data_IF_021996322361
#
_entry.id   IF_021996322361
#
_cell.length_a   1.000
_cell.length_b   1.000
_cell.length_c   1.000
_cell.angle_alpha   90.00
_cell.angle_beta   90.00
_cell.angle_gamma   90.00
#
_symmetry.space_group_name_H-M   'P 1'
#
loop_
_entity.id
_entity.type
_entity.pdbx_description
1 polymer ?
#
# COMPACT_ATOMS: atom_id res chain seq x y z
N UNK A 1 -57.84 -1.78 39.63
CA UNK A 1 -58.18 -0.73 38.59
C UNK A 1 -56.73 -0.40 37.85
N UNK A 2 -56.47 -0.71 36.62
CA UNK A 2 -55.40 -0.32 35.26
C UNK A 2 -53.99 -0.39 35.97
N UNK A 3 -53.09 -1.02 35.70
CA UNK A 3 -51.18 -0.99 35.25
C UNK A 3 -51.62 -1.83 33.98
N UNK A 4 -51.66 -0.92 32.95
CA UNK A 4 -50.79 -1.43 31.36
C UNK A 4 -49.80 -1.18 31.31
N UNK A 5 -49.01 -1.69 30.73
CA UNK A 5 -48.04 -2.07 29.13
C UNK A 5 -46.90 -0.66 29.60
N UNK A 6 -45.90 -1.05 29.95
CA UNK A 6 -44.29 -1.05 30.31
C UNK A 6 -43.15 -1.63 30.02
N UNK A 7 -43.77 -2.86 29.33
CA UNK A 7 -43.22 -3.99 28.57
C UNK A 7 -42.74 -3.85 27.19
N UNK A 8 -43.64 -3.43 25.95
CA UNK A 8 -43.69 -3.28 24.94
C UNK A 8 -42.96 -2.46 24.33
N UNK A 9 -42.42 -1.17 25.41
CA UNK A 9 -41.95 -0.27 24.44
C UNK A 9 -40.08 -0.23 24.61
N UNK A 10 -39.59 -1.35 25.86
CA UNK A 10 -37.97 -1.52 25.64
C UNK A 10 -38.19 -2.47 25.07
N UNK A 11 -38.48 -3.36 24.25
CA UNK A 11 -38.26 -4.61 22.92
C UNK A 11 -38.02 -3.60 22.02
N UNK A 12 -38.98 -3.14 21.91
CA UNK A 12 -39.31 -1.93 20.38
C UNK A 12 -38.03 -1.07 20.30
N UNK A 13 -37.24 -0.80 21.56
CA UNK A 13 -35.81 0.45 22.08
C UNK A 13 -34.94 -0.57 21.26
N UNK A 14 -34.47 -1.41 22.55
CA UNK A 14 -33.64 -3.04 22.10
C UNK A 14 -33.49 -3.19 20.75
N UNK A 15 -35.05 -3.26 19.90
CA UNK A 15 -34.83 -3.77 18.66
C UNK A 15 -34.27 -2.53 17.44
N UNK A 16 -34.48 -1.48 18.08
CA UNK A 16 -34.03 -0.07 17.41
C UNK A 16 -32.32 0.31 17.54
N UNK A 17 -31.55 -0.61 18.47
CA UNK A 17 -30.53 -0.65 18.68
C UNK A 17 -29.73 -1.74 17.36
N UNK A 18 -28.96 -0.56 16.27
CA UNK A 18 -28.56 -1.30 15.13
C UNK A 18 -27.80 -2.22 15.45
N UNK A 19 -28.09 -3.36 14.09
CA UNK A 19 -27.36 -4.48 14.29
C UNK A 19 -26.08 -4.40 14.85
N UNK A 20 -25.45 -5.04 15.83
CA UNK A 20 -24.08 -5.59 15.90
C UNK A 20 -23.37 -5.12 14.60
N UNK A 21 -22.32 -3.71 15.22
CA UNK A 21 -21.89 -3.29 14.16
C UNK A 21 -21.20 -4.22 13.32
N UNK A 22 -21.60 -3.84 11.91
CA UNK A 22 -20.93 -4.84 10.69
C UNK A 22 -20.01 -4.76 10.70
N UNK A 23 -18.42 -5.90 10.93
CA UNK A 23 -17.31 -5.87 10.84
C UNK A 23 -16.74 -5.70 9.32
N UNK A 24 -15.87 -5.46 8.95
CA UNK A 24 -15.34 -5.51 7.24
C UNK A 24 -15.17 -7.68 7.37
N UNK A 25 -15.28 -7.84 8.53
CA UNK A 25 -15.41 -9.32 8.36
C UNK A 25 -16.37 -10.25 8.16
N UNK A 26 -17.67 -9.48 8.48
CA UNK A 26 -18.79 -10.28 8.64
C UNK A 26 -19.71 -9.97 6.82
N UNK A 27 -19.27 -8.46 6.56
CA UNK A 27 -19.62 -8.09 5.22
C UNK A 27 -18.75 -8.50 3.98
N UNK A 28 -17.56 -7.94 3.75
CA UNK A 28 -16.68 -8.00 2.83
C UNK A 28 -16.30 -9.62 2.16
N UNK A 29 -15.67 -9.86 3.58
CA UNK A 29 -15.39 -11.69 3.46
C UNK A 29 -16.26 -13.05 3.01
N UNK A 30 -17.44 -12.40 3.17
CA UNK A 30 -18.95 -13.16 3.03
C UNK A 30 -19.47 -12.60 1.54
N UNK A 31 -19.12 -11.77 1.13
CA UNK A 31 -19.95 -11.18 0.12
C UNK A 31 -19.32 -11.14 -1.23
N UNK A 32 -18.04 -11.36 -1.02
CA UNK A 32 -16.74 -11.17 -2.18
C UNK A 32 -16.40 -12.64 -2.59
N UNK A 33 -15.76 -13.13 -3.93
CA UNK A 33 -15.12 -14.04 -4.59
C UNK A 33 -14.00 -13.22 -4.97
N UNK A 34 -13.45 -12.45 -5.56
CA UNK A 34 -12.40 -11.93 -6.60
C UNK A 34 -11.66 -11.11 -5.10
N UNK A 35 -10.20 -10.94 -5.19
CA UNK A 35 -9.22 -10.97 -4.07
C UNK A 35 -9.74 -8.99 -4.67
N UNK A 36 -9.64 -8.75 -5.77
CA UNK A 36 -10.11 -6.92 -6.00
C UNK A 36 -11.35 -6.76 -6.12
N UNK A 37 -12.41 -7.43 -5.74
CA UNK A 37 -13.63 -6.90 -5.13
C UNK A 37 -13.69 -7.22 -3.14
N UNK A 38 -12.74 -7.94 -2.90
CA UNK A 38 -12.47 -7.58 -1.29
C UNK A 38 -11.96 -6.37 -0.91
N UNK A 39 -10.87 -6.06 -1.90
CA UNK A 39 -10.01 -4.65 -2.01
C UNK A 39 -11.10 -3.52 -2.23
N UNK A 40 -12.02 -4.01 -3.25
CA UNK A 40 -13.01 -2.65 -3.57
C UNK A 40 -14.05 -2.43 -2.31
N UNK A 41 -14.12 -3.74 -1.54
CA UNK A 41 -14.94 -3.67 -0.65
C UNK A 41 -14.54 -3.11 0.78
N UNK A 42 -13.54 -3.50 1.06
CA UNK A 42 -12.52 -3.20 2.36
C UNK A 42 -12.52 -1.32 2.05
N UNK A 43 -12.18 -0.55 1.01
CA UNK A 43 -11.82 0.36 0.96
C UNK A 43 -13.15 1.52 1.11
N UNK A 44 -14.37 0.51 0.94
CA UNK A 44 -15.29 1.26 1.16
C UNK A 44 -15.36 1.92 2.95
N UNK A 45 -14.29 1.58 3.86
CA UNK A 45 -14.38 1.53 5.25
C UNK A 45 -13.05 2.66 5.64
N UNK A 46 -12.47 2.99 4.00
CA UNK A 46 -11.26 4.22 4.07
C UNK A 46 -11.80 5.41 4.82
N UNK A 47 -11.26 5.84 6.08
CA UNK A 47 -11.23 7.11 6.19
C UNK A 47 -10.75 8.46 5.22
N UNK A 48 -12.27 8.93 5.04
CA UNK A 48 -12.26 9.97 4.03
C UNK A 48 -11.54 11.26 4.94
N UNK A 49 -11.10 12.51 3.77
CA UNK A 49 -11.14 13.71 4.28
C UNK A 49 -11.96 14.63 5.31
N UNK A 50 -10.79 15.44 6.02
CA UNK A 50 -11.99 15.81 7.05
C UNK A 50 -12.24 15.40 8.28
N UNK A 51 -12.26 14.05 8.23
CA UNK A 51 -12.66 12.70 9.38
C UNK A 51 -12.25 13.46 10.58
N UNK A 52 -10.98 13.55 11.29
CA UNK A 52 -10.21 13.57 12.30
C UNK A 52 -9.88 14.62 12.81
N UNK A 53 -10.54 15.32 14.35
CA UNK A 53 -9.97 16.65 14.72
C UNK A 53 -8.34 16.16 15.43
N UNK A 54 -7.90 17.31 16.02
CA UNK A 54 -6.81 16.88 16.67
C UNK A 54 -7.04 15.83 17.72
N UNK A 55 -8.09 15.69 18.28
CA UNK A 55 -8.30 14.52 19.73
C UNK A 55 -8.31 13.29 18.87
N UNK A 56 -9.37 12.75 17.81
CA UNK A 56 -9.60 11.48 17.34
C UNK A 56 -8.29 11.32 16.84
N UNK A 57 -7.73 12.18 15.66
CA UNK A 57 -6.37 11.99 15.22
C UNK A 57 -5.59 11.00 16.48
N UNK A 58 -5.31 11.68 17.44
CA UNK A 58 -4.19 11.53 18.44
C UNK A 58 -4.22 9.75 18.99
N UNK A 59 -6.00 9.88 19.11
CA UNK A 59 -6.60 8.43 19.87
C UNK A 59 -6.33 7.24 18.45
N UNK A 60 -6.74 7.70 17.04
CA UNK A 60 -6.52 7.16 15.78
C UNK A 60 -4.43 6.60 15.99
N UNK A 61 -3.68 7.09 15.99
CA UNK A 61 -2.46 6.95 16.39
C UNK A 61 -1.98 5.94 17.30
N UNK A 62 -1.04 4.84 16.56
CA UNK A 62 -0.63 3.42 17.56
C UNK A 62 0.11 4.04 18.56
N UNK A 63 -0.01 3.20 19.49
CA UNK A 63 1.12 3.71 20.77
C UNK A 63 2.31 2.46 20.81
N UNK A 64 3.24 2.94 21.32
CA UNK A 64 4.69 2.45 21.37
C UNK A 64 4.71 0.46 21.07
N UNK A 65 3.34 0.17 21.83
CA UNK A 65 3.69 -1.07 22.03
C UNK A 65 2.16 -1.55 20.35
N UNK A 66 1.91 -1.31 20.45
CA UNK A 66 1.00 -1.27 18.83
C UNK A 66 1.87 -1.22 17.50
N UNK A 67 2.74 0.14 17.89
CA UNK A 67 3.89 -0.08 16.73
C UNK A 67 4.53 -1.25 16.94
N UNK A 68 4.90 -1.91 17.86
CA UNK A 68 5.94 -2.61 18.12
C UNK A 68 5.04 -4.38 17.77
N UNK A 69 3.76 -4.42 17.85
CA UNK A 69 2.98 -5.57 17.73
C UNK A 69 3.08 -5.64 16.03
N UNK A 70 2.40 -4.01 15.74
CA UNK A 70 1.96 -4.10 14.07
C UNK A 70 2.72 -4.57 13.20
N UNK A 71 4.05 -4.04 13.80
CA UNK A 71 5.80 -4.81 12.93
C UNK A 71 5.99 -6.16 13.39
N UNK A 72 5.64 -6.52 14.48
CA UNK A 72 5.49 -8.27 14.83
C UNK A 72 4.19 -9.08 14.21
N UNK A 73 3.01 -8.38 13.36
CA UNK A 73 1.94 -9.19 12.58
C UNK A 73 2.27 -8.70 11.46
N UNK A 74 3.10 -8.07 10.66
CA UNK A 74 3.66 -8.08 9.28
C UNK A 74 4.95 -9.22 9.08
N UNK A 75 5.75 -8.69 9.86
CA UNK A 75 6.17 -9.94 10.14
C UNK A 75 6.32 -11.32 9.94
N UNK A 76 5.50 -11.33 10.86
CA UNK A 76 4.57 -13.00 11.21
C UNK A 76 4.02 -13.23 9.53
N UNK A 77 2.98 -12.11 9.65
CA UNK A 77 2.47 -12.71 8.57
C UNK A 77 3.33 -12.80 6.37
N UNK A 78 4.11 -12.11 6.41
CA UNK A 78 5.80 -12.76 5.44
C UNK A 78 6.05 -13.97 5.98
N UNK A 79 6.04 -14.57 6.45
CA UNK A 79 6.28 -16.10 7.10
C UNK A 79 5.53 -17.28 6.72
N UNK A 80 4.02 -16.84 6.81
CA UNK A 80 3.15 -17.50 6.73
C UNK A 80 3.19 -18.79 5.34
N UNK A 81 3.19 -19.96 5.88
CA UNK A 81 2.27 -20.61 4.74
C UNK A 81 1.81 -21.77 5.15
N UNK A 82 0.16 -21.52 4.55
CA UNK A 82 -1.18 -22.33 4.99
C UNK A 82 -1.67 -21.89 6.50
N UNK A 83 -1.72 -21.17 6.58
CA UNK A 83 -1.67 -20.25 8.06
C UNK A 83 -1.75 -18.99 8.19
N UNK A 84 -3.23 -18.45 7.70
CA UNK A 84 -3.73 -17.41 8.23
C UNK A 84 -4.49 -17.06 9.43
N UNK A 85 -4.33 -18.01 10.00
CA UNK A 85 -5.05 -18.01 11.72
C UNK A 85 -4.81 -16.61 12.51
N UNK A 86 -5.90 -16.22 13.40
CA UNK A 86 -5.69 -14.87 13.80
C UNK A 86 -4.31 -15.03 14.97
N UNK A 87 -3.48 -15.85 15.32
CA UNK A 87 -2.45 -15.73 15.86
C UNK A 87 -1.31 -15.18 15.61
N UNK A 88 -1.53 -14.32 14.52
CA UNK A 88 -0.62 -13.71 13.56
C UNK A 88 -1.02 -12.14 14.18
N UNK A 89 -2.08 -12.07 14.99
CA UNK A 89 -2.41 -10.65 15.52
C UNK A 89 -1.57 -10.63 16.68
N UNK A 90 -0.80 -10.13 17.20
CA UNK A 90 -0.40 -10.24 18.68
C UNK A 90 -1.66 -9.14 19.92
N UNK A 91 -1.72 -9.80 21.11
CA UNK A 91 -2.17 -8.99 21.63
C UNK A 91 -3.04 -8.02 21.85
N UNK A 92 -2.14 -6.65 21.44
CA UNK A 92 -1.89 -5.41 21.74
C UNK A 92 -2.72 -4.56 20.63
N UNK A 93 -2.98 -5.55 19.85
CA UNK A 93 -4.17 -5.48 18.07
C UNK A 93 -5.35 -6.10 18.15
N UNK A 94 -5.58 -6.76 18.96
CA UNK A 94 -6.93 -8.10 19.04
C UNK A 94 -7.41 -7.34 18.78
N UNK A 95 -7.95 -5.91 19.27
CA UNK A 95 -9.43 -5.43 19.43
C UNK A 95 -9.48 -4.36 17.71
N UNK A 96 -8.27 -4.10 17.37
CA UNK A 96 -7.98 -3.07 16.12
C UNK A 96 -8.42 -4.09 14.79
N UNK A 97 -7.12 -5.76 14.97
CA UNK A 97 -7.04 -6.36 13.75
C UNK A 97 -7.71 -7.52 13.71
N UNK A 98 -7.90 -8.04 12.46
CA UNK A 98 -7.76 -9.74 12.15
C UNK A 98 -7.05 -9.96 11.38
N UNK A 99 -6.61 -11.42 11.61
CA UNK A 99 -5.93 -12.34 10.39
C UNK A 99 -7.17 -13.30 9.73
N UNK A 100 -7.28 -13.78 8.28
CA UNK A 100 -7.82 -14.66 7.99
C UNK A 100 -7.23 -14.87 6.39
N UNK A 101 -7.62 -16.32 6.16
CA UNK A 101 -7.83 -16.28 4.97
C UNK A 101 -8.97 -16.12 3.72
N UNK A 102 -8.40 -15.94 2.70
CA UNK A 102 -9.16 -15.71 1.51
C UNK A 102 -8.74 -16.35 0.37
N UNK A 103 -9.99 -17.11 -0.34
CA UNK A 103 -9.50 -17.54 -1.60
C UNK A 103 -10.09 -17.20 -2.32
N UNK A 104 -9.43 -16.27 -4.03
CA UNK A 104 -10.26 -16.14 -4.53
C UNK A 104 -10.59 -17.37 -5.86
N UNK A 105 -11.70 -16.63 -6.52
CA UNK A 105 -12.37 -17.81 -7.24
C UNK A 105 -11.74 -18.46 -8.82
N UNK A 106 -10.13 -18.38 -8.75
CA UNK A 106 -9.51 -18.76 -9.61
C UNK A 106 -8.57 -20.22 -8.46
N UNK A 107 -9.23 -20.40 -7.03
CA UNK A 107 -8.33 -21.06 -6.01
C UNK A 107 -7.41 -20.63 -5.55
N UNK A 108 -6.35 -19.42 -5.73
CA UNK A 108 -5.66 -18.86 -4.91
C UNK A 108 -6.06 -18.17 -3.80
N UNK A 109 -5.59 -18.57 -2.75
CA UNK A 109 -5.35 -18.30 -1.25
C UNK A 109 -4.28 -17.29 -0.79
N UNK A 110 -5.22 -16.27 -0.01
CA UNK A 110 -4.32 -15.62 0.43
C UNK A 110 -4.77 -15.00 1.95
N UNK A 111 -3.37 -15.08 2.86
CA UNK A 111 -3.83 -14.53 4.02
C UNK A 111 -4.12 -12.83 4.43
N UNK A 112 -4.87 -12.55 5.09
CA UNK A 112 -5.23 -10.58 4.80
C UNK A 112 -5.06 -10.48 6.29
N UNK A 113 -3.88 -9.77 6.46
CA UNK A 113 -4.40 -9.00 8.21
C UNK A 113 -5.07 -7.47 7.67
N UNK A 114 -6.07 -7.37 8.31
CA UNK A 114 -7.36 -5.96 8.35
C UNK A 114 -7.35 -5.70 9.38
N UNK A 115 -7.46 -3.95 9.54
CA UNK A 115 -8.27 -3.41 10.47
C UNK A 115 -10.20 -4.33 10.56
N UNK A 116 -10.55 -4.38 11.72
CA UNK A 116 -11.22 -4.84 12.18
C UNK A 116 -12.66 -3.61 12.62
N UNK A 117 -11.62 -2.60 13.38
CA UNK A 117 -12.36 -1.83 13.98
C UNK A 117 -12.88 -0.82 13.12
N UNK A 118 -14.26 -0.32 13.92
CA UNK A 118 -15.38 0.48 12.70
C UNK A 118 -16.26 0.77 13.90
N UNK A 119 -15.92 2.53 13.60
CA UNK A 119 -17.10 3.34 13.95
C UNK A 119 -18.32 2.82 13.67
N UNK A 120 -19.09 2.88 14.84
CA UNK A 120 -20.51 2.23 14.62
C UNK A 120 -21.35 3.77 13.94
N UNK A 121 -20.90 4.83 13.93
CA UNK A 121 -21.51 5.86 13.47
C UNK A 121 -21.52 6.29 11.66
N UNK A 122 -19.98 5.97 11.82
CA UNK A 122 -19.35 6.56 10.25
C UNK A 122 -19.53 5.13 9.32
N UNK A 123 -19.43 3.79 10.24
CA UNK A 123 -18.69 2.96 9.46
C UNK A 123 -17.45 2.91 8.65
N UNK A 124 -16.44 3.65 8.97
CA UNK A 124 -15.38 3.86 9.04
C UNK A 124 -14.20 3.25 9.75
N UNK A 125 -13.24 2.78 9.47
CA UNK A 125 -12.28 2.53 10.09
C UNK A 125 -12.13 3.36 11.46
N UNK A 126 -11.81 2.36 12.46
CA UNK A 126 -11.39 3.67 13.55
C UNK A 126 -10.20 4.26 14.09
N UNK A 127 -8.82 3.04 13.18
CA UNK A 127 -8.10 4.10 13.34
C UNK A 127 -7.29 4.26 11.73
N UNK A 128 -7.95 3.41 10.75
CA UNK A 128 -7.37 4.02 9.72
C UNK A 128 -6.53 3.72 9.19
N UNK A 129 -5.32 2.45 9.81
CA UNK A 129 -4.11 1.94 9.50
C UNK A 129 -4.29 0.55 8.59
N UNK A 130 -5.57 0.26 8.08
CA UNK A 130 -5.73 -0.47 6.55
C UNK A 130 -5.48 -1.82 6.61
N UNK A 131 -4.80 -2.06 5.38
CA UNK A 131 -4.42 -3.98 5.18
C UNK A 131 -3.13 -4.62 4.72
N UNK A 132 -3.20 -5.78 5.07
CA UNK A 132 -1.58 -5.80 4.16
C UNK A 132 -2.27 -7.47 3.47
N UNK A 133 -2.11 -7.72 2.40
CA UNK A 133 -2.26 -9.16 1.71
C UNK A 133 -0.63 -10.30 1.55
N UNK A 134 -0.79 -10.95 1.76
CA UNK A 134 0.76 -11.97 1.32
C UNK A 134 -0.29 -12.97 0.63
N UNK A 135 0.40 -14.09 -0.59
CA UNK A 135 -0.05 -15.59 -0.50
C UNK A 135 -0.04 -16.18 0.33
N UNK A 136 -0.78 -17.52 0.93
CA UNK A 136 -1.34 -17.53 1.97
C UNK A 136 -0.12 -18.89 1.51
N UNK A 137 0.60 -19.56 0.21
CA UNK A 137 1.57 -20.37 0.22
C UNK A 137 2.72 -19.43 -0.30
N UNK A 138 4.03 -19.73 0.32
CA UNK A 138 5.36 -19.18 -0.25
C UNK A 138 5.45 -19.65 -1.97
N UNK A 139 4.99 -21.08 -2.08
CA UNK A 139 5.13 -21.53 -3.15
C UNK A 139 4.46 -20.75 -4.20
N UNK A 140 3.01 -19.43 -4.04
CA UNK A 140 2.59 -18.99 -4.78
C UNK A 140 3.44 -17.67 -5.31
N UNK A 141 4.20 -17.29 -4.42
CA UNK A 141 5.54 -16.47 -4.81
C UNK A 141 6.65 -16.37 -5.94
N UNK A 142 5.92 -15.62 -6.97
CA UNK A 142 6.70 -16.02 -8.10
C UNK A 142 8.08 -14.87 -8.05
N UNK A 143 7.93 -13.57 -7.75
CA UNK A 143 8.54 -12.55 -7.47
C UNK A 143 8.80 -11.69 -6.26
N UNK A 144 9.88 -11.30 -5.81
CA UNK A 144 9.89 -10.26 -4.05
C UNK A 144 9.32 -8.95 -4.34
N UNK A 145 8.07 -8.94 -5.52
CA UNK A 145 8.27 -7.46 -5.06
C UNK A 145 6.81 -6.94 -4.16
N UNK A 146 7.12 -6.02 -3.18
CA UNK A 146 6.10 -5.49 -2.34
C UNK A 146 5.27 -4.56 -3.02
N UNK A 147 4.33 -4.43 -2.99
CA UNK A 147 3.41 -3.56 -4.04
C UNK A 147 2.59 -2.93 -3.05
N UNK A 148 2.47 -1.46 -2.74
CA UNK A 148 1.38 -0.53 -2.07
C UNK A 148 0.55 0.68 -3.03
N UNK A 149 -0.27 1.28 -2.40
CA UNK A 149 -0.81 2.09 -3.42
C UNK A 149 -0.82 3.14 -1.49
N UNK A 150 -0.06 4.11 -1.34
CA UNK A 150 -0.78 4.77 -0.14
C UNK A 150 -1.43 5.96 -0.17
N UNK A 151 -2.34 6.19 -1.05
CA UNK A 151 -3.32 7.42 -1.16
C UNK A 151 -4.36 6.59 -1.92
N UNK A 152 -5.14 5.73 -1.46
CA UNK A 152 -6.37 4.87 -1.25
C UNK A 152 -7.35 6.15 -1.46
N UNK A 153 -8.50 6.02 -2.04
CA UNK A 153 -9.68 7.26 -2.52
C UNK A 153 -9.24 8.76 -3.57
N UNK A 154 -7.92 9.15 -3.07
CA UNK A 154 -6.98 10.37 -3.75
C UNK A 154 -6.43 9.82 -4.59
N UNK A 155 -6.13 8.73 -5.01
CA UNK A 155 -5.32 8.18 -6.24
C UNK A 155 -6.33 7.46 -6.82
N UNK A 156 -7.41 7.81 -7.01
CA UNK A 156 -8.38 7.42 -7.75
C UNK A 156 -8.09 5.50 -8.34
N UNK A 157 -8.43 4.52 -7.83
CA UNK A 157 -8.23 3.17 -8.74
C UNK A 157 -7.16 2.55 -8.30
N UNK A 158 -5.82 3.55 -8.11
CA UNK A 158 -4.47 2.57 -7.37
C UNK A 158 -4.27 1.56 -6.55
N UNK A 159 -5.60 1.21 -5.66
CA UNK A 159 -5.45 0.33 -4.54
C UNK A 159 -6.00 -1.20 -5.48
N UNK A 160 -7.14 -0.69 -6.19
CA UNK A 160 -7.68 -2.11 -7.11
C UNK A 160 -6.60 -2.49 -8.37
N UNK A 161 -5.91 -1.49 -8.94
CA UNK A 161 -4.85 -1.49 -9.84
C UNK A 161 -3.49 -2.61 -9.10
N UNK A 162 -3.16 -2.13 -7.81
CA UNK A 162 -1.75 -2.81 -6.80
C UNK A 162 -2.58 -3.78 -6.81
N UNK A 163 -3.72 -4.38 -6.20
CA UNK A 163 -4.36 -5.70 -5.80
C UNK A 163 -4.09 -6.29 -7.20
N UNK A 164 -4.33 -6.14 -8.63
CA UNK A 164 -3.83 -6.97 -9.64
C UNK A 164 -3.15 -7.49 -9.99
N UNK A 165 -1.91 -6.28 -10.29
CA UNK A 165 -0.33 -6.08 -9.93
C UNK A 165 -0.03 -7.54 -9.00
N UNK A 166 -0.69 -7.38 -7.90
CA UNK A 166 0.00 -8.34 -6.65
C UNK A 166 0.01 -9.84 -6.98
N UNK A 167 -1.57 -9.85 -7.60
CA UNK A 167 -1.65 -11.25 -7.71
C UNK A 167 -1.26 -11.66 -8.85
N UNK A 168 -1.42 -10.72 -9.79
CA UNK A 168 -1.26 -11.42 -11.31
C UNK A 168 0.26 -11.97 -11.38
N UNK A 169 1.46 -11.07 -11.09
CA UNK A 169 2.67 -11.02 -10.85
C UNK A 169 3.45 -11.93 -10.36
N UNK A 170 2.67 -12.70 -9.00
CA UNK A 170 2.83 -13.88 -8.17
C UNK A 170 3.83 -12.91 -6.68
N UNK A 171 3.33 -11.39 -6.63
CA UNK A 171 4.00 -10.67 -5.73
C UNK A 171 4.16 -10.73 -4.29
N UNK A 172 5.38 -10.75 -3.39
CA UNK A 172 5.13 -11.50 -2.41
C UNK A 172 3.99 -10.54 -1.17
N UNK A 173 3.84 -9.54 -1.58
CA UNK A 173 3.16 -8.60 -0.47
C UNK A 173 2.46 -7.79 -0.84
N UNK A 174 1.35 -7.14 -0.78
CA UNK A 174 0.37 -5.88 -0.95
C UNK A 174 -0.17 -5.10 0.10
N UNK A 175 0.25 -3.77 0.56
CA UNK A 175 -0.23 -2.92 1.69
C UNK A 175 -0.77 -1.46 1.17
N UNK A 176 -2.30 -1.64 1.36
CA UNK A 176 -3.08 -0.24 1.13
C UNK A 176 -3.40 0.63 2.93
N UNK A 177 -3.25 1.23 3.02
CA UNK A 177 -3.25 2.04 4.53
C UNK A 177 -4.89 2.69 4.16
N UNK A 178 -5.61 2.39 5.54
CA UNK A 178 -6.78 2.73 6.31
C UNK A 178 -7.70 3.97 5.83
N UNK A 179 -6.65 5.26 5.64
CA UNK A 179 -7.10 6.55 5.71
C UNK A 179 -6.89 7.32 4.46
N UNK A 180 -7.61 8.34 3.87
CA UNK A 180 -6.87 9.21 2.76
C UNK A 180 -5.63 10.17 3.55
N UNK A 181 -4.98 10.61 2.76
CA UNK A 181 -3.58 11.76 2.90
C UNK A 181 -4.32 12.46 3.79
N UNK A 182 -5.16 13.29 3.86
CA UNK A 182 -5.89 14.55 4.69
C UNK A 182 -7.23 14.14 5.56
N UNK A 183 -7.10 12.87 5.92
CA UNK A 183 -8.33 12.63 6.95
C UNK A 183 -7.80 13.50 7.92
N UNK A 184 -6.70 13.70 8.29
CA UNK A 184 -6.42 15.09 9.90
C UNK A 184 -6.02 15.94 8.86
N UNK A 185 -6.08 17.05 8.84
CA UNK A 185 -5.82 18.58 8.13
C UNK A 185 -4.79 19.66 8.87
N UNK A 186 -4.02 18.73 9.36
CA UNK A 186 -2.44 19.17 10.07
C UNK A 186 -1.52 19.06 9.15
N UNK A 187 -0.34 19.65 9.29
CA UNK A 187 0.76 19.48 8.42
C UNK A 187 1.62 18.44 9.10
N UNK A 188 2.23 18.06 7.98
CA UNK A 188 3.50 16.57 8.76
C UNK A 188 4.33 17.23 9.75
N UNK A 189 4.60 16.66 10.69
CA UNK A 189 5.78 17.18 11.44
C UNK A 189 7.00 16.05 11.17
N UNK A 190 7.09 15.86 10.32
CA UNK A 190 8.01 14.77 9.37
C UNK A 190 8.58 15.67 8.17
N UNK A 191 8.00 15.07 6.93
CA UNK A 191 8.18 16.19 5.82
C UNK A 191 7.56 17.08 5.60
N UNK A 192 8.53 18.45 5.82
CA UNK A 192 7.68 19.86 5.68
C UNK A 192 7.72 20.36 4.07
N UNK A 193 6.88 21.09 3.52
CA UNK A 193 6.66 21.56 2.17
C UNK A 193 8.26 22.52 1.71
N UNK A 194 8.61 22.66 0.60
CA UNK A 194 9.41 23.63 0.17
C UNK A 194 8.41 24.86 0.28
N UNK A 195 7.46 25.13 -0.10
CA UNK A 195 6.84 26.09 -0.33
C UNK A 195 5.37 26.57 0.64
N UNK A 196 4.93 27.50 0.73
CA UNK A 196 3.41 27.24 1.23
C UNK A 196 2.35 27.52 0.50
N UNK A 197 2.29 26.50 -0.71
CA UNK A 197 1.54 26.62 -1.63
C UNK A 197 1.23 25.06 -1.44
N UNK A 198 1.73 23.96 -0.97
CA UNK A 198 1.82 22.79 -0.88
C UNK A 198 1.51 22.48 0.61
N UNK A 199 1.12 21.56 0.97
CA UNK A 199 0.86 20.65 2.39
C UNK A 199 1.20 19.25 2.72
N UNK A 200 1.89 18.74 3.42
CA UNK A 200 1.97 17.30 3.64
C UNK A 200 1.51 16.96 4.62
N UNK A 201 0.17 16.28 4.25
CA UNK A 201 -0.58 16.07 6.02
C UNK A 201 0.04 15.29 6.56
N UNK A 202 -0.48 15.42 8.35
CA UNK A 202 -0.21 14.28 9.09
C UNK A 202 -0.69 12.91 8.90
N UNK A 203 -1.49 13.14 8.72
CA UNK A 203 -2.42 11.26 7.82
C UNK A 203 -1.68 10.92 6.34
N UNK A 204 -0.47 11.80 5.64
CA UNK A 204 -0.24 11.33 4.54
C UNK A 204 0.86 10.19 4.59
N UNK A 205 0.40 8.96 4.48
CA UNK A 205 0.98 7.65 4.61
C UNK A 205 2.64 8.33 3.84
N UNK A 206 2.57 8.66 3.02
CA UNK A 206 4.02 8.44 2.03
C UNK A 206 5.00 9.75 2.83
N UNK A 207 4.53 10.61 3.63
CA UNK A 207 5.77 11.93 4.28
C UNK A 207 5.54 11.94 5.59
N UNK A 208 5.18 10.85 6.41
CA UNK A 208 4.91 10.73 7.76
C UNK A 208 5.53 9.57 8.16
N UNK A 209 6.51 9.77 9.14
CA UNK A 209 7.05 8.27 9.56
C UNK A 209 6.58 7.88 10.37
N UNK A 210 5.42 8.71 11.52
CA UNK A 210 4.49 8.22 12.21
C UNK A 210 3.21 7.22 11.84
N UNK A 211 3.41 7.18 10.72
CA UNK A 211 2.20 6.26 10.25
C UNK A 211 2.27 4.75 10.11
N UNK A 212 1.31 3.69 10.30
CA UNK A 212 1.60 2.63 10.27
C UNK A 212 2.06 1.95 8.95
N UNK A 213 1.64 3.11 7.70
CA UNK A 213 2.21 2.35 6.56
C UNK A 213 3.54 2.24 6.63
N UNK A 214 4.29 3.59 7.31
CA UNK A 214 5.76 3.27 7.52
C UNK A 214 6.55 2.16 8.04
N UNK A 215 5.78 1.56 9.52
CA UNK A 215 6.26 0.68 9.67
C UNK A 215 5.92 -0.61 9.20
N UNK A 216 5.01 -0.58 8.70
CA UNK A 216 5.09 -1.72 7.77
C UNK A 216 5.86 -1.94 6.85
N UNK A 217 6.15 -1.07 5.51
CA UNK A 217 7.36 -1.10 4.90
C UNK A 217 8.51 -1.10 5.60
N UNK A 218 8.86 -0.89 6.92
CA UNK A 218 10.01 -1.38 8.12
C UNK A 218 10.22 -2.65 7.97
N UNK A 219 9.31 -3.46 8.48
CA UNK A 219 9.03 -4.64 8.55
C UNK A 219 9.22 -5.56 7.73
N UNK A 220 8.64 -5.10 5.97
CA UNK A 220 8.39 -5.94 5.29
C UNK A 220 10.26 -6.34 4.72
N UNK A 221 10.91 -4.71 4.72
CA UNK A 221 12.48 -4.31 4.57
C UNK A 221 13.34 -5.56 5.15
N UNK A 222 13.04 -5.46 6.56
CA UNK A 222 14.06 -5.99 7.26
C UNK A 222 13.67 -7.40 7.56
N UNK A 223 12.47 -7.82 7.46
CA UNK A 223 12.20 -9.37 6.79
C UNK A 223 12.82 -9.65 5.63
N UNK A 224 12.75 -8.94 4.20
CA UNK A 224 13.44 -9.21 3.04
C UNK A 224 14.73 -9.49 3.20
N UNK A 225 15.23 -8.50 3.74
CA UNK A 225 17.09 -8.34 4.03
C UNK A 225 17.66 -9.52 4.59
N UNK A 226 16.35 -10.15 5.80
CA UNK A 226 17.15 -11.14 6.44
C UNK A 226 16.37 -12.93 5.66
N UNK A 227 15.99 -12.76 4.56
CA UNK A 227 15.43 -14.00 3.73
C UNK A 227 16.19 -14.12 2.50
N UNK A 228 16.85 -12.99 2.32
CA UNK A 228 18.08 -13.21 1.17
C UNK A 228 18.19 -12.25 0.21
N UNK A 229 18.03 -10.91 1.04
CA UNK A 229 17.91 -9.67 0.32
C UNK A 229 16.80 -9.25 -1.32
N UNK A 230 17.22 -7.88 -1.01
CA UNK A 230 16.37 -7.53 -2.14
C UNK A 230 17.20 -7.73 -3.66
N UNK A 231 17.04 -8.79 -4.72
CA UNK A 231 17.94 -9.14 -5.62
C UNK A 231 17.41 -8.18 -6.59
N UNK A 232 18.02 -7.63 -7.26
CA UNK A 232 17.53 -6.26 -8.43
C UNK A 232 16.10 -7.17 -9.56
N UNK A 233 16.68 -8.05 -9.95
CA UNK A 233 16.51 -8.99 -10.92
C UNK A 233 15.06 -9.31 -10.28
N UNK A 234 14.72 -9.61 -9.33
CA UNK A 234 13.58 -10.34 -8.89
C UNK A 234 12.96 -9.62 -7.50
N UNK A 235 13.36 -8.30 -7.50
CA UNK A 235 12.88 -7.95 -6.29
C UNK A 235 12.96 -6.49 -6.44
N UNK A 236 11.52 -5.48 -5.67
CA UNK A 236 11.09 -4.18 -5.86
C UNK A 236 10.52 -4.08 -4.61
N UNK A 237 10.44 -2.76 -4.51
CA UNK A 237 9.58 -2.13 -3.43
C UNK A 237 8.78 -0.76 -4.62
N UNK A 238 7.38 -0.90 -4.80
CA UNK A 238 6.89 -0.61 -6.05
C UNK A 238 5.48 0.05 -5.41
N UNK A 239 5.40 1.22 -5.51
CA UNK A 239 4.58 2.67 -4.73
C UNK A 239 3.67 2.87 -6.05
N UNK A 240 2.39 2.49 -6.36
CA UNK A 240 1.31 3.23 -6.91
C UNK A 240 0.77 4.76 -6.56
N UNK A 241 1.18 5.35 -7.34
CA UNK A 241 0.39 6.69 -7.04
C UNK A 241 -0.72 6.82 -8.17
N UNK A 242 -1.25 7.79 -8.20
CA UNK A 242 -2.20 8.55 -9.28
C UNK A 242 -2.38 10.07 -9.18
N UNK A 243 -1.85 10.53 -10.63
CA UNK A 243 -1.92 12.05 -10.73
C UNK A 243 -3.37 12.30 -11.53
N UNK A 244 -3.52 13.88 -10.98
CA UNK A 244 -4.47 14.46 -11.81
C UNK A 244 -3.87 15.12 -13.17
N UNK A 245 -4.83 15.16 -14.47
CA UNK A 245 -4.36 15.25 -15.73
C UNK A 245 -3.71 16.69 -15.57
N UNK A 246 -3.69 17.96 -14.66
CA UNK A 246 -3.09 18.88 -14.67
C UNK A 246 -1.23 18.90 -13.96
N UNK A 247 -1.42 17.37 -13.77
CA UNK A 247 -0.44 17.33 -12.76
C UNK A 247 0.68 16.64 -14.03
N UNK A 248 1.55 17.13 -13.88
CA UNK A 248 2.82 16.55 -14.88
C UNK A 248 1.98 16.24 -16.46
N UNK A 249 1.49 16.57 -16.96
CA UNK A 249 0.35 16.49 -18.55
C UNK A 249 0.80 15.54 -19.47
N UNK A 250 2.61 15.81 -19.16
CA UNK A 250 3.23 15.10 -20.75
C UNK A 250 3.33 14.23 -20.13
N UNK A 251 3.24 13.02 -18.84
CA UNK A 251 3.79 12.13 -18.78
C UNK A 251 2.45 11.11 -18.35
N UNK A 252 2.41 9.77 -18.94
CA UNK A 252 1.19 9.33 -18.57
C UNK A 252 1.44 8.16 -17.75
N UNK A 253 3.09 7.85 -17.44
CA UNK A 253 3.33 6.78 -16.22
C UNK A 253 4.91 7.98 -15.61
N UNK A 254 4.91 8.27 -15.26
CA UNK A 254 6.32 9.00 -14.35
C UNK A 254 6.75 8.03 -13.32
N UNK A 255 8.09 7.13 -13.58
CA UNK A 255 9.22 6.56 -12.62
C UNK A 255 9.72 7.25 -11.97
N UNK A 256 10.39 7.37 -10.71
CA UNK A 256 11.21 7.81 -10.03
C UNK A 256 11.87 6.60 -8.78
N UNK A 257 13.31 6.66 -8.54
CA UNK A 257 13.69 6.03 -7.15
C UNK A 257 13.64 7.12 -6.54
N UNK A 258 12.79 7.71 -5.61
CA UNK A 258 13.36 8.71 -5.01
C UNK A 258 13.78 9.93 -5.04
N UNK A 259 14.96 9.74 -6.29
CA UNK A 259 15.83 10.95 -6.74
C UNK A 259 15.12 11.69 -7.77
N UNK A 260 15.85 13.39 -7.82
CA UNK A 260 15.31 14.12 -8.44
C UNK A 260 16.15 13.98 -9.70
N UNK A 261 16.51 14.92 -11.00
CA UNK A 261 16.93 14.76 -12.20
C UNK A 261 18.45 14.90 -11.68
N UNK A 262 19.33 13.30 -11.89
CA UNK A 262 20.31 13.12 -11.45
C UNK A 262 20.98 12.50 -12.86
N UNK A 263 22.38 12.59 -12.61
CA UNK A 263 22.84 11.71 -13.75
C UNK A 263 22.58 10.11 -13.57
N UNK A 264 22.26 9.22 -12.44
CA UNK A 264 21.85 8.11 -11.64
C UNK A 264 21.27 7.94 -12.93
N UNK A 265 19.82 8.43 -13.34
CA UNK A 265 18.84 7.83 -14.36
C UNK A 265 19.50 7.87 -15.91
N UNK A 266 20.82 8.19 -16.08
CA UNK A 266 20.71 8.25 -17.45
C UNK A 266 22.52 7.47 -17.72
N UNK A 267 23.04 7.24 -16.65
CA UNK A 267 24.46 6.34 -16.59
C UNK A 267 24.19 4.96 -17.22
N UNK A 268 25.11 4.18 -17.24
CA UNK A 268 24.98 2.67 -18.36
C UNK A 268 24.36 1.52 -17.42
N UNK A 269 24.36 1.75 -15.87
CA UNK A 269 24.30 1.21 -14.44
C UNK A 269 22.57 0.67 -14.77
N UNK A 270 22.88 -0.89 -14.79
CA UNK A 270 21.39 -1.36 -15.08
C UNK A 270 20.59 -1.31 -13.72
N UNK A 271 19.39 -0.60 -13.60
CA UNK A 271 18.89 -0.95 -12.38
C UNK A 271 17.08 -1.53 -12.63
N UNK A 272 16.61 -1.98 -11.47
CA UNK A 272 15.51 -2.31 -12.15
C UNK A 272 14.05 -0.95 -12.06
N UNK A 273 14.41 -0.05 -11.86
CA UNK A 273 13.58 1.24 -12.88
C UNK A 273 13.65 1.40 -14.15
N UNK A 274 15.09 1.59 -14.65
CA UNK A 274 15.35 1.45 -15.86
C UNK A 274 14.82 0.50 -16.85
N UNK A 275 15.45 -0.90 -16.24
CA UNK A 275 14.71 -2.19 -17.17
C UNK A 275 12.72 -2.49 -17.09
N UNK A 276 12.24 -1.61 -15.99
CA UNK A 276 10.65 -1.08 -16.40
C UNK A 276 10.18 -0.37 -17.04
N UNK A 277 11.24 1.26 -16.94
CA UNK A 277 10.31 1.37 -17.99
C UNK A 277 10.82 1.53 -18.75
N UNK A 278 11.41 0.76 -19.83
CA UNK A 278 12.15 0.17 -20.91
C UNK A 278 11.09 -1.39 -21.05
N UNK A 279 10.43 -1.99 -20.53
CA UNK A 279 9.37 -2.91 -20.57
C UNK A 279 7.79 -2.65 -20.57
N UNK A 280 7.43 -1.27 -19.85
CA UNK A 280 6.82 -0.49 -20.18
C UNK A 280 6.55 0.03 -21.67
N UNK A 281 7.50 0.75 -21.70
CA UNK A 281 7.46 1.11 -23.04
C UNK A 281 6.92 0.40 -24.23
N UNK A 282 7.42 -0.71 -23.80
CA UNK A 282 7.14 -2.44 -25.21
C UNK A 282 5.86 -2.62 -24.63
N UNK A 283 5.40 -2.80 -23.56
CA UNK A 283 4.02 -3.56 -23.40
C UNK A 283 3.02 -1.96 -23.72
N UNK A 284 3.35 -0.72 -23.79
CA UNK A 284 2.59 -0.36 -24.54
C UNK A 284 2.20 0.56 -25.30
N UNK A 285 3.55 0.06 -26.12
CA UNK A 285 3.40 1.19 -27.65
C UNK A 285 4.18 -0.07 -28.62
N UNK A 286 4.21 -1.31 -28.66
CA UNK A 286 4.03 -1.80 -28.99
C UNK A 286 3.04 -2.03 -30.13
N UNK A 287 3.20 -2.67 -31.95
CA UNK A 287 2.23 -2.64 -32.77
C UNK A 287 0.84 -3.81 -32.16
N UNK A 288 1.09 -4.25 -31.13
CA UNK A 288 0.57 -4.96 -30.57
C UNK A 288 -0.34 -4.43 -29.29
N UNK A 289 -0.07 -3.19 -28.83
CA UNK A 289 -0.87 -2.97 -28.21
C UNK A 289 -2.40 -2.19 -28.63
N UNK A 290 -3.21 -2.47 -27.27
CA UNK A 290 -4.54 -2.25 -27.70
C UNK A 290 -4.75 -0.68 -27.23
N UNK A 291 -4.39 -0.21 -26.45
CA UNK A 291 -4.42 0.95 -25.73
C UNK A 291 -3.17 2.34 -27.02
N UNK A 292 -3.77 3.65 -26.81
CA UNK A 292 -2.92 4.38 -27.18
C UNK A 292 -1.76 4.24 -26.65
N UNK A 293 -0.60 4.83 -27.79
CA UNK A 293 0.62 4.77 -27.08
C UNK A 293 0.89 5.62 -25.59
N UNK A 294 1.63 5.56 -24.87
CA UNK A 294 1.62 6.05 -23.49
C UNK A 294 2.98 6.52 -23.10
N UNK A 295 3.58 7.77 -22.75
CA UNK A 295 4.12 8.38 -22.50
C UNK A 295 4.77 8.50 -21.04
N UNK A 296 6.15 7.59 -21.15
CA UNK A 296 6.61 6.85 -20.03
C UNK A 296 8.05 7.33 -19.83
N UNK A 297 8.24 8.15 -18.56
CA UNK A 297 9.50 8.84 -18.40
C UNK A 297 9.93 8.96 -17.05
N UNK A 298 11.36 8.71 -17.22
CA UNK A 298 11.85 9.28 -15.84
C UNK A 298 12.14 10.78 -15.28
N UNK A 299 12.62 11.08 -14.28
CA UNK A 299 13.18 12.40 -13.69
C UNK A 299 13.98 13.10 -14.74
N UNK A 300 14.98 12.52 -15.86
CA UNK A 300 15.75 12.77 -16.70
C UNK A 300 15.34 13.30 -18.42
N UNK A 301 14.07 12.74 -18.23
CA UNK A 301 13.01 12.82 -19.36
C UNK A 301 12.34 13.64 -19.63
N UNK A 302 11.65 13.97 -18.28
CA UNK A 302 10.86 15.14 -18.28
C UNK A 302 11.08 15.83 -16.54
N UNK A 303 9.82 17.17 -16.82
CA UNK A 303 10.38 18.33 -15.99
C UNK A 303 8.94 17.64 -14.69
N UNK A 304 8.72 16.82 -14.94
CA UNK A 304 7.89 16.60 -13.50
C UNK A 304 8.39 16.35 -12.30
N UNK A 305 7.74 16.97 -11.32
CA UNK A 305 8.05 17.46 -9.86
C UNK A 305 7.72 16.34 -8.98
N UNK A 306 6.92 15.18 -9.19
CA UNK A 306 6.57 14.27 -8.51
C UNK A 306 8.09 13.25 -8.19
N UNK A 307 8.75 13.04 -7.81
CA UNK A 307 9.75 12.72 -7.76
C UNK A 307 10.21 11.44 -6.88
N UNK A 308 8.94 11.90 -5.63
CA UNK A 308 9.23 11.19 -4.36
C UNK A 308 10.76 11.22 -3.92
N UNK A 309 11.19 12.40 -3.93
CA UNK A 309 12.55 12.71 -3.11
C UNK A 309 12.06 13.21 -1.51
N UNK A 310 10.81 13.51 -1.27
CA UNK A 310 10.02 13.26 0.36
C UNK A 310 9.35 12.17 0.74
N UNK A 311 9.47 11.52 -0.24
CA UNK A 311 8.89 10.02 0.14
C UNK A 311 9.67 9.08 1.16
N UNK A 312 9.07 9.28 2.39
CA UNK A 312 9.64 8.60 3.89
C UNK A 312 10.36 7.17 3.55
N UNK A 313 9.07 5.92 2.68
CA UNK A 313 9.27 4.73 2.37
C UNK A 313 10.42 4.58 1.56
N UNK A 314 10.72 6.17 0.36
CA UNK A 314 11.94 5.66 -0.35
C UNK A 314 13.29 5.83 0.18
N UNK A 315 13.12 6.83 0.99
CA UNK A 315 14.19 7.53 1.80
C UNK A 315 14.89 6.18 2.82
N UNK A 316 14.10 5.48 3.35
CA UNK A 316 14.30 4.02 4.34
C UNK A 316 15.07 3.44 3.57
N UNK A 317 14.74 3.11 2.56
CA UNK A 317 14.90 1.72 0.96
C UNK A 317 16.02 2.08 0.71
N UNK A 318 16.05 3.54 0.56
CA UNK A 318 17.87 4.12 -0.27
C UNK A 318 18.77 4.17 0.85
N UNK A 319 18.26 4.78 2.11
CA UNK A 319 19.55 5.35 2.79
C UNK A 319 19.67 3.93 4.37
N UNK A 320 19.24 2.61 3.51
CA UNK A 320 19.46 1.99 4.76
C UNK A 320 20.51 1.28 5.04
N UNK A 321 21.25 0.75 5.92
CA UNK A 321 20.82 1.13 7.32
C UNK A 321 20.87 2.69 7.80
N UNK A 322 19.55 2.87 8.87
CA UNK A 322 19.43 4.39 9.36
C UNK A 322 20.43 4.10 11.16
N UNK A 323 20.70 5.17 11.38
CA UNK A 323 20.94 5.14 12.93
C UNK A 323 19.93 5.35 13.37
N UNK A 324 18.24 6.04 12.94
CA UNK A 324 17.60 5.66 14.08
C UNK A 324 16.00 6.17 12.64
N UNK A 325 14.83 5.35 12.56
CA UNK A 325 13.74 5.43 12.06
C UNK A 325 13.65 7.19 11.36
N UNK A 326 13.42 7.81 12.41
CA UNK A 326 13.39 9.43 11.93
C UNK A 326 14.58 9.85 11.38
N UNK A 327 15.70 10.02 10.87
CA UNK A 327 16.52 10.43 9.95
C UNK A 327 15.44 10.62 8.42
N UNK A 328 14.76 9.51 8.46
CA UNK A 328 13.76 9.89 7.26
C UNK A 328 13.02 10.79 6.91
N UNK A 329 12.51 11.32 8.03
CA UNK A 329 11.88 12.95 7.81
C UNK A 329 13.03 14.20 7.29
N UNK A 330 14.20 14.07 7.22
CA UNK A 330 14.98 15.32 7.37
C UNK A 330 15.93 14.90 6.04
N UNK A 331 16.44 13.78 6.05
CA UNK A 331 17.86 12.94 5.00
C UNK A 331 16.92 12.53 3.62
N UNK A 332 17.85 12.93 2.77
CA UNK A 332 17.01 12.87 1.34
C UNK A 332 18.26 11.52 0.61
N UNK A 333 17.68 10.55 -0.03
CA UNK A 333 18.50 9.45 -0.90
C UNK A 333 19.32 10.34 -1.46
N UNK A 334 20.23 9.53 -1.50
CA UNK A 334 21.88 10.18 -1.89
C UNK A 334 22.11 9.27 -3.22
N UNK A 335 22.12 9.73 -4.60
CA UNK A 335 22.18 8.98 -5.56
C UNK A 335 23.30 7.93 -5.49
N UNK A 336 24.63 8.15 -4.92
CA UNK A 336 25.84 7.35 -4.77
C UNK A 336 25.66 5.91 -3.98
N UNK A 337 24.82 6.05 -3.06
CA UNK A 337 24.68 4.67 -2.41
C UNK A 337 22.68 4.12 -3.11
N UNK A 338 22.37 4.94 -3.68
CA UNK A 338 20.89 4.00 -4.00
C UNK A 338 20.99 3.18 -5.45
N UNK A 339 20.28 2.52 -4.88
CA UNK A 339 20.39 0.97 -5.60
C UNK A 339 19.31 1.19 -6.80
N UNK A 340 18.14 1.62 -5.99
CA UNK A 340 16.81 1.72 -7.19
C UNK A 340 16.12 0.29 -6.60
N UNK A 341 15.70 0.37 -5.59
CA UNK A 341 15.05 -0.95 -4.68
C UNK A 341 13.45 -0.34 -4.79
N UNK A 342 13.58 0.94 -4.33
CA UNK A 342 12.49 1.88 -4.44
C UNK A 342 12.33 2.21 -5.61
N UNK A 343 10.77 2.24 -5.58
CA UNK A 343 10.56 2.47 -7.15
C UNK A 343 8.72 3.30 -6.63
N UNK A 344 8.77 4.64 -7.05
CA UNK A 344 7.57 5.11 -7.58
C UNK A 344 7.00 5.23 -8.52
N UNK A 345 5.85 5.08 -8.57
CA UNK A 345 4.99 5.27 -10.13
C UNK A 345 3.96 6.22 -9.85
N UNK A 346 4.33 7.44 -10.96
CA UNK A 346 2.87 8.53 -10.46
C UNK A 346 2.43 8.34 -12.28
N UNK A 347 0.98 8.07 -12.22
CA UNK A 347 0.27 7.37 -13.10
C UNK A 347 -1.34 8.25 -13.70
N UNK A 348 -0.89 8.68 -15.04
CA UNK A 348 -2.30 9.03 -15.93
C UNK A 348 -3.63 8.34 -15.26
N UNK A 349 -5.09 8.70 -15.20
CA UNK A 349 -5.95 7.82 -15.59
C UNK A 349 -5.50 6.50 -16.56
N UNK A 350 -5.29 7.29 -17.66
CA UNK A 350 -5.55 5.89 -18.82
C UNK A 350 -4.26 4.50 -18.75
N UNK A 351 -3.59 5.02 -17.57
CA UNK A 351 -2.35 4.07 -17.49
C UNK A 351 -3.45 2.87 -15.76
N UNK A 352 -4.25 3.16 -15.46
CA UNK A 352 -4.77 2.88 -14.30
C UNK A 352 -5.82 2.09 -14.46
N UNK A 353 -6.76 2.51 -15.36
CA UNK A 353 -7.82 1.72 -16.30
C UNK A 353 -7.64 0.52 -16.18
N UNK A 354 -8.51 -0.11 -16.71
CA UNK A 354 -8.59 -1.91 -16.52
C UNK A 354 -8.23 -2.45 -17.80
N UNK A 355 -8.18 -1.55 -18.80
CA UNK A 355 -7.46 -1.66 -19.87
C UNK A 355 -6.21 -1.55 -19.99
N UNK A 356 -5.46 -1.02 -19.17
CA UNK A 356 -3.97 -0.83 -18.93
C UNK A 356 -3.49 -2.03 -18.60
N UNK A 357 -3.83 -2.60 -17.62
CA UNK A 357 -3.36 -3.91 -16.60
C UNK A 357 -2.81 -5.03 -17.30
N UNK A 358 -3.13 -5.25 -18.40
CA UNK A 358 -2.33 -6.27 -19.38
C UNK A 358 -0.94 -6.18 -19.28
N UNK A 359 -0.82 -4.08 -19.73
CA UNK A 359 0.44 -4.03 -19.89
C UNK A 359 1.52 -3.97 -19.17
N UNK A 360 0.60 -3.26 -17.64
CA UNK A 360 1.25 -3.37 -16.56
C UNK A 360 2.29 -4.91 -16.09
N UNK A 361 0.91 -5.79 -16.21
CA UNK A 361 1.51 -7.21 -16.00
C UNK A 361 2.44 -8.03 -16.44
N UNK A 362 2.66 -7.40 -18.26
CA UNK A 362 3.65 -8.28 -18.74
C UNK A 362 5.02 -7.67 -18.38
N UNK A 363 4.52 -5.70 -18.39
CA UNK A 363 5.93 -5.04 -18.19
C UNK A 363 6.52 -5.33 -16.87
N UNK A 364 6.26 -6.11 -15.72
CA UNK A 364 6.22 -6.38 -14.42
C UNK A 364 6.67 -7.89 -14.75
N UNK A 365 6.45 -8.54 -15.18
CA UNK A 365 7.06 -10.23 -15.47
C UNK A 365 8.31 -10.12 -16.17
N UNK A 366 8.23 -9.04 -17.31
CA UNK A 366 9.71 -8.83 -18.28
C UNK A 366 10.31 -8.19 -17.55
N UNK A 367 10.38 -7.05 -16.47
CA UNK A 367 11.40 -6.64 -15.77
C UNK A 367 11.92 -7.26 -14.58
N UNK A 368 11.31 -8.38 -14.16
CA UNK A 368 11.57 -9.29 -12.92
C UNK A 368 11.22 -10.47 -13.06
N UNK A 369 12.94 -11.70 -13.05
CA UNK A 369 12.34 -12.86 -13.46
C UNK A 369 11.90 -13.31 -11.99
N UNK A 370 11.10 -14.63 -12.09
CA UNK A 370 10.75 -15.66 -11.27
C UNK A 370 12.22 -15.97 -10.10
N UNK A 371 11.45 -16.02 -8.76
CA UNK A 371 12.93 -17.01 -8.02
C UNK A 371 12.74 -18.17 -7.91
N UNK A 372 13.80 -19.22 -8.16
CA UNK A 372 13.87 -19.98 -8.07
C UNK A 372 12.80 -20.99 -6.80
N UNK A 373 13.11 -22.28 -6.71
CA UNK A 373 12.55 -22.79 -5.67
C UNK A 373 13.25 -22.91 -3.97
N UNK A 374 14.96 -22.49 -4.25
CA UNK A 374 15.42 -22.33 -3.12
C UNK A 374 15.64 -21.39 -2.42
N UNK A 375 15.15 -19.77 -3.05
CA UNK A 375 14.58 -18.76 -2.68
C UNK A 375 12.91 -18.69 -1.96
N UNK A 376 12.30 -19.42 -2.73
CA UNK A 376 10.90 -19.81 -1.93
C UNK A 376 11.04 -20.77 -0.59
N UNK A 377 11.58 -21.52 -0.63
CA UNK A 377 12.34 -22.37 0.70
C UNK A 377 12.74 -21.82 2.33
N UNK A 378 13.19 -20.59 1.70
CA UNK A 378 13.54 -19.88 2.72
C UNK A 378 12.32 -18.44 2.87
N UNK A 379 11.77 -18.36 2.12
CA UNK A 379 10.49 -17.55 2.74
C UNK A 379 10.03 -18.21 3.41
#
# INVERSE_FOLDING_TARGET
>A
MLLPHWSGLLTYLLSKLNPLGQTPGDTCFASTHTLGSLVECLEKYTVPEDYYDQFSYLEAQPTDSQREAWFAAVTTLLSTHNNCSSAIVPTALHNIYSATSFTDINGQSFCILYERSVSPCSMRYEKGWGFMVVPSSRDMVSRLLHLSAPHPFYDVGTPIQATHLFKETGAKSLLVPGRMRPAYNAPSTCVLPRSNKSTYYMTDPAHNDLEPFFDANRAIWEWQTRHGGCPSLSCAFIQFHGKARTTCPKDDIFLSAGLADDTWYTDDVDRPIKRLRNQLYVAFNSESSTTAPLTISLPSDSKCILTATKNVVGRYLNSYPLSSSHEVCTQSSDPDSTQGVFIHIEQAAVARNKAAREGWIRALKNTFVGVDAKTRARL
#
